data_IF_781292570775
#
_entry.id   IF_781292570775
#
_cell.length_a   1.000
_cell.length_b   1.000
_cell.length_c   1.000
_cell.angle_alpha   90.00
_cell.angle_beta   90.00
_cell.angle_gamma   90.00
#
_symmetry.space_group_name_H-M   'P 1'
#
loop_
_entity.id
_entity.type
_entity.pdbx_description
1 polymer ?
#
# COMPACT_ATOMS: atom_id res chain seq x y z
N UNK A 1 -15.63 18.59 -6.45
CA UNK A 1 -14.49 17.64 -6.87
C UNK A 1 -13.93 17.03 -5.57
N UNK A 2 -13.21 15.91 -5.66
CA UNK A 2 -12.18 15.52 -4.93
C UNK A 2 -10.80 15.72 -4.91
N UNK A 3 -9.70 15.85 -4.47
CA UNK A 3 -8.30 16.46 -5.27
C UNK A 3 -7.76 15.03 -6.37
N UNK A 4 -7.96 13.89 -5.51
CA UNK A 4 -7.61 12.50 -6.04
C UNK A 4 -6.13 12.24 -5.76
N UNK A 5 -5.48 13.38 -4.33
CA UNK A 5 -4.44 12.55 -3.76
C UNK A 5 -4.36 11.11 -3.69
N UNK A 6 -5.58 10.05 -3.38
CA UNK A 6 -5.97 8.69 -3.21
C UNK A 6 -6.09 8.69 -5.16
N UNK A 7 -4.94 7.53 -5.72
CA UNK A 7 -3.88 7.01 -5.05
C UNK A 7 -3.01 8.16 -5.98
N UNK A 8 -3.13 9.43 -6.32
CA UNK A 8 -2.06 10.21 -7.57
C UNK A 8 -1.27 10.51 -6.47
N UNK A 9 -0.55 10.95 -5.08
CA UNK A 9 0.20 11.26 -4.27
C UNK A 9 1.15 9.73 -4.25
N UNK A 10 0.66 8.55 -4.38
CA UNK A 10 1.82 7.07 -4.25
C UNK A 10 2.05 7.08 -5.64
N UNK A 11 1.22 7.81 -7.27
CA UNK A 11 2.07 7.17 -8.17
C UNK A 11 3.32 8.82 -8.57
N UNK A 12 3.14 9.39 -7.44
CA UNK A 12 4.48 10.62 -7.62
C UNK A 12 5.60 9.93 -6.76
N UNK A 13 5.30 9.89 -5.42
CA UNK A 13 6.00 9.19 -4.84
C UNK A 13 6.93 7.70 -5.74
N UNK A 14 6.55 7.53 -5.92
CA UNK A 14 7.35 6.13 -7.21
C UNK A 14 7.94 6.19 -7.75
N UNK A 15 7.25 7.47 -9.18
CA UNK A 15 8.00 7.72 -9.62
C UNK A 15 9.44 8.63 -9.68
N UNK A 16 9.01 9.51 -8.60
CA UNK A 16 9.94 10.53 -7.98
C UNK A 16 10.92 9.64 -7.36
N UNK A 17 11.26 8.60 -6.55
CA UNK A 17 11.84 8.05 -6.09
C UNK A 17 12.86 6.99 -7.16
N UNK A 18 12.33 6.54 -7.77
CA UNK A 18 12.51 5.86 -9.29
C UNK A 18 13.46 6.75 -9.48
N UNK A 19 13.51 7.85 -10.27
CA UNK A 19 14.23 8.93 -10.63
C UNK A 19 15.19 9.04 -10.10
N UNK A 20 15.45 9.56 -8.61
CA UNK A 20 16.58 9.81 -7.72
C UNK A 20 17.34 8.25 -7.64
N UNK A 21 16.45 7.19 -7.32
CA UNK A 21 17.85 6.33 -7.03
C UNK A 21 18.40 5.93 -8.62
N UNK A 22 17.83 6.06 -9.59
CA UNK A 22 18.83 5.88 -10.89
C UNK A 22 20.12 6.98 -11.43
N UNK A 23 19.23 8.28 -10.80
CA UNK A 23 20.64 9.52 -10.72
C UNK A 23 21.46 9.10 -10.00
N UNK A 24 21.26 8.48 -9.16
CA UNK A 24 22.47 8.26 -7.72
C UNK A 24 23.14 7.16 -8.34
N UNK A 25 23.10 6.68 -9.24
CA UNK A 25 23.81 5.80 -9.88
C UNK A 25 24.37 4.86 -8.86
N UNK A 26 23.57 4.67 -7.58
CA UNK A 26 24.13 3.40 -6.59
C UNK A 26 23.66 2.02 -7.00
N UNK A 27 23.81 0.94 -6.50
CA UNK A 27 23.03 -0.47 -6.70
C UNK A 27 22.05 -0.44 -6.31
N UNK A 28 21.07 -0.73 -6.76
CA UNK A 28 19.90 -1.00 -6.20
C UNK A 28 19.20 -2.58 -6.42
N UNK A 29 18.32 -2.83 -5.57
CA UNK A 29 17.37 -3.80 -6.49
C UNK A 29 16.50 -3.77 -7.70
N UNK A 30 16.36 -5.26 -8.14
CA UNK A 30 14.90 -5.37 -9.60
C UNK A 30 13.65 -4.54 -8.60
N UNK A 31 13.53 -3.81 -9.54
CA UNK A 31 12.53 -3.03 -9.00
C UNK A 31 11.51 -3.51 -10.49
N UNK A 32 9.94 -3.61 -9.59
CA UNK A 32 8.86 -3.80 -10.86
C UNK A 32 7.78 -2.89 -10.03
N UNK A 33 7.46 -2.18 -11.06
CA UNK A 33 6.73 -1.34 -10.83
C UNK A 33 4.77 -1.53 -11.27
N UNK A 34 3.88 -1.65 -10.51
CA UNK A 34 2.62 -2.35 -10.70
C UNK A 34 1.56 -1.14 -10.60
N UNK A 35 1.31 -0.16 -11.39
CA UNK A 35 -0.40 0.55 -11.23
C UNK A 35 -1.48 -0.26 -11.51
N UNK A 36 -2.40 -0.62 -10.95
CA UNK A 36 -3.74 -1.04 -10.77
C UNK A 36 -4.95 -0.13 -11.03
N UNK A 37 -5.68 -0.64 -11.50
CA UNK A 37 -7.01 -0.10 -12.05
C UNK A 37 -8.34 -0.58 -11.06
N UNK A 38 -9.13 0.28 -10.49
CA UNK A 38 -10.52 0.05 -9.90
C UNK A 38 -10.25 -0.46 -8.75
N UNK A 39 -9.07 -0.17 -8.13
CA UNK A 39 -9.25 -0.74 -6.17
C UNK A 39 -10.25 -0.27 -5.35
N UNK A 40 -11.11 1.26 -5.84
CA UNK A 40 -12.19 1.31 -4.93
C UNK A 40 -13.53 0.25 -5.44
N UNK A 41 -13.02 -0.10 -6.46
CA UNK A 41 -14.35 -1.32 -6.96
C UNK A 41 -13.91 -2.74 -6.24
N UNK A 42 -13.75 -2.63 -5.21
CA UNK A 42 -12.92 -3.96 -4.57
C UNK A 42 -11.50 -4.64 -5.43
N UNK A 43 -10.91 -3.82 -5.35
CA UNK A 43 -9.53 -4.20 -6.05
C UNK A 43 -9.68 -5.15 -7.06
N UNK A 44 -10.18 -5.14 -8.17
CA UNK A 44 -10.44 -5.27 -9.17
C UNK A 44 -9.73 -5.37 -10.24
N UNK A 45 -8.46 -4.71 -10.35
CA UNK A 45 -6.91 -4.23 -11.22
C UNK A 45 -5.92 -5.32 -10.27
N UNK A 46 -6.08 -5.46 -9.22
CA UNK A 46 -5.28 -6.48 -8.74
C UNK A 46 -6.03 -8.05 -9.04
N UNK A 47 -6.74 -8.11 -8.46
CA UNK A 47 -7.40 -9.26 -8.37
C UNK A 47 -7.38 -10.29 -9.02
N UNK A 48 -7.51 -9.40 -10.72
CA UNK A 48 -7.34 -9.99 -11.91
C UNK A 48 -5.66 -10.31 -12.81
N UNK A 49 -4.79 -9.47 -11.73
CA UNK A 49 -3.75 -9.31 -12.79
C UNK A 49 -2.68 -10.56 -13.10
N UNK A 50 -2.25 -10.86 -13.78
CA UNK A 50 -1.24 -12.02 -14.22
C UNK A 50 -0.10 -12.08 -13.21
N UNK A 51 -0.06 -12.58 -11.96
CA UNK A 51 1.37 -12.53 -11.16
C UNK A 51 2.20 -13.47 -11.65
N UNK A 52 2.01 -14.76 -12.51
CA UNK A 52 3.09 -15.04 -12.99
C UNK A 52 4.44 -14.11 -13.44
N UNK A 53 3.91 -12.90 -14.11
CA UNK A 53 4.95 -11.96 -14.76
C UNK A 53 5.65 -11.48 -13.56
N UNK A 54 5.16 -11.48 -12.01
CA UNK A 54 5.93 -10.53 -10.77
C UNK A 54 6.95 -11.70 -10.41
N UNK A 55 8.20 -11.14 -10.58
CA UNK A 55 9.42 -11.78 -9.39
C UNK A 55 9.58 -11.55 -8.29
N UNK A 56 9.39 -10.43 -8.24
CA UNK A 56 9.67 -9.75 -6.92
C UNK A 56 8.48 -10.75 -5.62
N UNK A 57 9.15 -10.79 -4.16
CA UNK A 57 8.88 -11.72 -3.23
C UNK A 57 8.13 -11.00 -2.13
N UNK A 58 8.37 -9.43 -1.91
CA UNK A 58 8.25 -8.26 -1.35
C UNK A 58 7.33 -7.27 -2.14
N UNK A 59 6.57 -6.63 -1.72
CA UNK A 59 5.40 -5.31 -2.21
C UNK A 59 5.56 -4.07 -1.42
N UNK A 60 5.44 -2.99 -1.60
CA UNK A 60 4.72 -1.79 -0.49
C UNK A 60 4.18 -1.24 -1.79
N UNK A 61 2.76 -1.37 -0.89
CA UNK A 61 1.65 -0.61 -1.16
C UNK A 61 1.97 0.84 -0.40
N UNK A 62 1.14 1.67 -1.55
CA UNK A 62 1.68 2.90 -1.03
C UNK A 62 -0.15 3.36 -1.17
N UNK A 63 -1.19 2.81 -0.09
CA UNK A 63 -2.31 3.39 0.03
C UNK A 63 -3.23 3.06 1.72
N UNK A 64 -2.29 3.95 2.37
CA UNK A 64 -2.92 4.27 3.35
C UNK A 64 -3.13 6.02 3.46
N UNK A 65 -4.39 5.88 4.48
CA UNK A 65 -4.66 7.79 4.77
C UNK A 65 -3.76 7.76 5.65
N UNK A 66 -3.18 9.02 6.68
CA UNK A 66 -2.27 9.51 7.59
C UNK A 66 -3.48 9.28 8.48
N UNK A 67 -4.99 9.26 8.49
CA UNK A 67 -5.78 9.85 9.35
C UNK A 67 -6.77 8.28 9.18
N UNK A 68 -6.58 7.34 8.74
CA UNK A 68 -7.25 6.44 8.56
C UNK A 68 -7.19 5.24 10.30
N UNK A 69 -8.25 5.17 10.79
CA UNK A 69 -8.65 4.59 12.00
C UNK A 69 -9.21 3.17 12.04
N UNK A 70 -9.86 2.93 11.10
CA UNK A 70 -10.62 1.68 11.09
C UNK A 70 -11.42 1.55 9.82
N UNK A 71 -10.98 0.22 8.93
CA UNK A 71 -12.02 -0.27 7.87
C UNK A 71 -11.85 -1.84 7.74
N UNK A 72 -13.16 -2.02 7.31
CA UNK A 72 -13.16 -3.63 7.04
C UNK A 72 -13.52 -3.83 5.38
N UNK A 73 -12.59 -4.80 5.03
CA UNK A 73 -12.01 -4.56 3.37
C UNK A 73 -13.31 -5.46 2.95
N UNK A 74 -13.60 -6.82 3.22
CA UNK A 74 -15.14 -7.30 2.99
C UNK A 74 -15.64 -8.09 3.56
N UNK A 75 -16.67 -8.29 3.74
CA UNK A 75 -17.85 -9.32 4.48
C UNK A 75 -18.25 -9.47 3.93
N UNK A 76 -18.64 -11.31 3.68
CA UNK A 76 -19.43 -11.65 3.12
C UNK A 76 -20.14 -12.84 3.44
N UNK A 77 -21.47 -12.40 3.59
CA UNK A 77 -22.29 -13.31 4.23
C UNK A 77 -23.78 -13.37 3.92
N UNK A 78 -25.01 -14.34 4.21
CA UNK A 78 -26.46 -14.69 3.94
C UNK A 78 -26.51 -14.49 1.89
N UNK A 79 -28.26 -14.97 1.78
CA UNK A 79 -28.18 -15.35 0.61
C UNK A 79 -29.15 -13.94 -0.07
N UNK A 80 -29.94 -13.26 0.76
CA UNK A 80 -30.67 -11.94 0.25
C UNK A 80 -30.58 -11.12 1.58
N UNK A 81 -30.75 -9.79 1.11
CA UNK A 81 -30.99 -8.64 2.00
C UNK A 81 -32.12 -8.54 2.99
N UNK A 82 -32.97 -9.53 3.38
CA UNK A 82 -34.33 -9.89 3.64
C UNK A 82 -33.70 -11.01 4.98
N UNK A 83 -32.28 -11.45 4.35
CA UNK A 83 -32.85 -12.80 5.59
C UNK A 83 -31.33 -12.58 6.26
N UNK A 84 -31.42 -13.03 7.71
CA UNK A 84 -30.29 -12.77 8.75
C UNK A 84 -29.40 -13.99 8.70
N UNK A 85 -27.73 -13.64 7.54
CA UNK A 85 -27.10 -14.44 7.44
C UNK A 85 -26.90 -15.68 8.80
N UNK A 86 -26.85 -16.74 8.04
CA UNK A 86 -26.08 -17.98 9.44
C UNK A 86 -24.89 -17.89 9.34
N UNK A 87 -24.20 -17.35 8.68
CA UNK A 87 -22.74 -17.19 8.96
C UNK A 87 -21.91 -15.97 7.77
N UNK A 88 -20.93 -15.88 8.21
CA UNK A 88 -20.16 -13.98 7.94
C UNK A 88 -18.90 -14.46 7.69
N UNK A 89 -18.32 -14.87 6.49
CA UNK A 89 -16.94 -15.08 6.51
C UNK A 89 -16.10 -13.48 6.59
N UNK A 90 -15.20 -13.44 7.14
CA UNK A 90 -14.10 -12.12 7.08
C UNK A 90 -12.86 -12.54 6.34
N UNK A 91 -12.25 -12.51 5.61
CA UNK A 91 -10.91 -12.73 5.37
C UNK A 91 -9.81 -11.65 5.11
N UNK A 92 -9.23 -11.98 5.73
CA UNK A 92 -7.88 -10.88 6.30
C UNK A 92 -6.60 -11.23 6.49
N UNK A 93 -5.55 -10.52 5.77
CA UNK A 93 -4.19 -10.98 5.66
C UNK A 93 -3.44 -10.11 6.71
N UNK A 94 -2.24 -11.00 7.11
CA UNK A 94 -2.03 -10.30 8.06
C UNK A 94 -0.15 -10.28 7.57
N UNK A 95 0.39 -9.13 7.51
CA UNK A 95 2.29 -9.41 7.30
C UNK A 95 2.60 -9.17 8.76
N UNK A 96 3.18 -10.97 9.01
CA UNK A 96 4.47 -11.16 10.42
C UNK A 96 5.45 -10.02 10.47
N UNK A 97 5.36 -9.70 11.68
CA UNK A 97 6.18 -8.21 12.07
C UNK A 97 7.68 -8.98 12.46
N UNK A 98 8.09 -10.22 12.05
CA UNK A 98 9.64 -10.90 11.66
C UNK A 98 9.73 -10.81 9.95
N UNK A 99 8.54 -10.27 9.32
CA UNK A 99 8.52 -10.35 8.03
C UNK A 99 9.78 -9.78 7.12
N UNK A 100 10.38 -9.67 6.22
CA UNK A 100 11.42 -8.94 5.78
C UNK A 100 11.03 -7.64 5.35
N UNK A 101 9.55 -7.39 4.15
CA UNK A 101 8.88 -6.02 3.88
C UNK A 101 8.90 -5.11 5.75
N UNK A 102 8.46 -6.09 6.61
CA UNK A 102 8.65 -4.98 8.03
C UNK A 102 9.86 -4.49 8.14
N UNK A 103 10.69 -5.61 8.37
CA UNK A 103 12.04 -5.75 9.40
C UNK A 103 13.29 -4.46 7.95
N UNK A 104 12.94 -4.22 6.67
CA UNK A 104 13.38 -3.20 5.81
C UNK A 104 12.96 -2.10 5.95
N UNK A 105 11.07 -2.22 6.28
CA UNK A 105 10.80 -1.13 6.86
C UNK A 105 11.29 -0.33 7.88
N UNK A 106 11.39 -0.62 8.92
CA UNK A 106 11.58 -0.33 10.09
C UNK A 106 13.03 0.23 10.12
N UNK A 107 14.07 -0.59 9.45
CA UNK A 107 15.18 -0.03 9.46
C UNK A 107 15.55 1.36 8.27
N UNK A 108 14.82 0.78 7.19
CA UNK A 108 14.61 2.24 6.55
C UNK A 108 13.96 3.72 7.52
N UNK A 109 13.18 3.59 8.26
CA UNK A 109 12.61 4.17 9.11
C UNK A 109 14.00 5.13 9.91
N UNK A 110 14.45 4.02 10.34
CA UNK A 110 15.60 4.15 11.43
C UNK A 110 16.48 5.22 10.76
N UNK A 111 17.14 4.88 9.79
CA UNK A 111 18.07 5.25 9.09
C UNK A 111 17.88 6.69 8.46
N UNK A 112 16.56 7.13 8.00
CA UNK A 112 15.75 9.05 7.67
C UNK A 112 15.44 9.34 8.90
N UNK A 113 15.21 8.74 10.11
CA UNK A 113 14.97 9.26 11.43
C UNK A 113 13.40 9.49 11.32
N UNK A 114 12.40 8.45 10.74
CA UNK A 114 11.18 8.66 10.80
C UNK A 114 10.92 7.62 11.91
N UNK A 115 8.92 7.87 11.89
CA UNK A 115 8.72 7.22 12.96
C UNK A 115 8.20 5.62 12.36
N UNK A 116 8.93 4.77 12.85
CA UNK A 116 8.64 3.22 11.91
C UNK A 116 7.68 2.72 13.12
N UNK A 117 6.38 3.05 13.00
CA UNK A 117 5.34 2.81 13.66
C UNK A 117 4.59 1.92 12.66
N UNK A 118 3.77 0.60 13.58
CA UNK A 118 3.11 -0.33 12.76
C UNK A 118 1.83 -0.34 13.19
N UNK A 119 0.63 -0.48 12.29
CA UNK A 119 -1.04 0.03 13.02
C UNK A 119 -1.07 -1.24 12.25
N UNK A 120 -2.03 -1.75 12.53
CA UNK A 120 -3.25 -2.73 11.91
C UNK A 120 -4.31 -2.37 11.34
N UNK A 121 -4.70 -2.23 10.19
CA UNK A 121 -5.72 -1.98 9.52
C UNK A 121 -6.49 -2.46 8.81
N UNK A 122 -7.82 -2.49 8.88
CA UNK A 122 -9.00 -3.58 8.21
C UNK A 122 -9.56 -3.13 7.12
N UNK A 123 -8.92 -2.44 6.29
CA UNK A 123 -9.09 -1.91 5.02
C UNK A 123 -8.38 -2.86 4.09
N UNK A 124 -9.14 -2.76 3.11
CA UNK A 124 -8.98 -3.22 1.64
C UNK A 124 -8.05 -2.63 1.14
N UNK A 125 -7.48 -3.27 0.62
CA UNK A 125 -5.82 -2.71 -0.60
C UNK A 125 -5.20 -3.63 -1.58
N UNK A 126 -4.95 -3.63 -2.66
CA UNK A 126 -3.93 -4.68 -3.13
C UNK A 126 -3.10 -5.24 -2.60
N UNK A 127 -2.89 -5.11 -1.60
CA UNK A 127 -1.80 -5.76 -0.74
C UNK A 127 -2.55 -6.51 -0.80
N UNK A 128 -3.65 -6.98 -0.63
CA UNK A 128 -4.61 -8.46 0.06
C UNK A 128 -4.29 -9.50 -1.49
N UNK A 129 -4.39 -8.99 -2.66
CA UNK A 129 -4.01 -9.57 -3.99
C UNK A 129 -2.88 -10.36 -4.08
N UNK A 130 -2.08 -9.43 -3.53
CA UNK A 130 -0.72 -9.78 -3.14
C UNK A 130 -0.07 -11.06 -2.64
N UNK A 131 -0.82 -10.84 -0.97
CA UNK A 131 -0.69 -11.85 -0.18
C UNK A 131 -1.03 -13.31 -0.46
N UNK A 132 -2.50 -12.67 -1.42
CA UNK A 132 -3.15 -14.32 -1.81
C UNK A 132 -2.18 -14.99 -2.84
N UNK A 133 -1.51 -14.31 -3.61
CA UNK A 133 -0.26 -15.00 -4.48
C UNK A 133 0.98 -15.38 -3.92
N UNK A 134 1.49 -15.18 -2.63
CA UNK A 134 2.51 -15.65 -1.85
C UNK A 134 3.47 -14.35 -2.04
N UNK A 135 3.15 -12.86 -2.33
CA UNK A 135 3.54 -12.19 -2.48
C UNK A 135 3.54 -11.38 -0.38
N UNK A 136 5.17 -11.02 0.05
CA UNK A 136 4.98 -10.43 0.90
C UNK A 136 4.71 -9.09 1.23
N UNK A 137 3.90 -8.43 1.33
CA UNK A 137 2.95 -7.06 1.09
C UNK A 137 3.11 -6.02 2.35
N UNK A 138 3.11 -5.10 2.47
CA UNK A 138 3.67 -3.99 3.57
C UNK A 138 2.50 -2.69 2.88
N UNK A 139 1.20 -2.13 3.48
CA UNK A 139 0.92 -1.06 2.77
C UNK A 139 1.68 0.18 4.05
N UNK A 140 2.04 1.50 2.88
CA UNK A 140 2.59 2.67 3.39
C UNK A 140 1.59 3.22 3.47
N UNK A 141 1.72 4.60 4.47
CA UNK A 141 0.98 5.57 4.01
C UNK A 141 1.93 6.85 3.21
N UNK A 142 1.07 7.56 2.63
CA UNK A 142 1.43 8.32 1.08
C UNK A 142 1.17 9.16 1.48
N UNK A 143 1.11 10.58 2.32
CA UNK A 143 0.60 11.58 2.37
C UNK A 143 -0.66 11.58 2.03
N UNK A 144 -1.67 11.21 2.01
CA UNK A 144 -2.80 11.18 2.18
C UNK A 144 -3.65 11.44 3.10
N UNK A 145 -4.55 12.70 3.12
CA UNK A 145 -4.98 13.10 4.52
C UNK A 145 -6.86 13.54 4.19
N UNK A 146 -7.63 13.03 5.11
CA UNK A 146 -9.31 13.40 4.50
C UNK A 146 -9.72 12.54 3.25
N UNK A 147 -8.94 11.44 2.98
CA UNK A 147 -9.39 10.80 1.49
C UNK A 147 -11.02 10.31 1.67
N UNK A 148 -11.14 10.39 0.23
CA UNK A 148 -12.90 10.33 -0.30
C UNK A 148 -13.21 11.18 0.44
N UNK A 149 -12.94 12.59 0.51
CA UNK A 149 -13.65 13.18 1.08
C UNK A 149 -13.20 14.77 0.29
N UNK A 150 -14.49 15.96 0.00
CA UNK A 150 -13.83 17.41 -0.85
C UNK A 150 -12.74 18.07 -0.02
N UNK A 151 -12.56 17.74 1.37
CA UNK A 151 -11.12 18.07 2.22
C UNK A 151 -10.09 17.67 1.77
N UNK A 152 -10.34 16.52 0.89
CA UNK A 152 -8.81 15.78 0.50
C UNK A 152 -7.28 16.16 -0.06
N UNK A 153 -6.55 16.13 1.02
CA UNK A 153 -5.08 17.12 0.75
C UNK A 153 -3.91 16.56 0.72
N UNK A 154 -2.86 16.70 0.16
CA UNK A 154 -1.39 16.15 0.64
C UNK A 154 -0.32 17.14 0.36
N UNK A 155 0.60 16.70 1.20
CA UNK A 155 1.17 18.04 1.07
C UNK A 155 3.02 17.67 0.32
N UNK A 156 3.27 18.95 -0.02
CA UNK A 156 4.72 18.34 -0.93
C UNK A 156 5.76 17.61 0.15
N UNK A 157 5.74 18.64 1.35
CA UNK A 157 6.75 17.36 2.55
C UNK A 157 6.48 16.01 2.60
N UNK A 158 5.27 15.80 2.45
CA UNK A 158 4.77 14.06 3.13
C UNK A 158 5.36 13.74 1.39
N UNK A 159 4.73 13.76 0.28
CA UNK A 159 5.48 13.47 -1.43
C UNK A 159 6.68 13.14 -1.29
N UNK A 160 7.37 13.99 -0.73
CA UNK A 160 9.42 13.99 -0.63
C UNK A 160 9.64 12.87 0.22
N UNK A 161 8.76 12.55 1.46
CA UNK A 161 9.28 11.80 2.87
C UNK A 161 8.99 10.51 2.10
N UNK A 162 7.38 10.29 1.49
CA UNK A 162 6.70 9.26 1.19
C UNK A 162 8.59 8.61 -0.15
N UNK A 163 8.79 9.41 -1.04
CA UNK A 163 9.54 9.06 -1.65
C UNK A 163 11.15 8.94 -1.49
N UNK A 164 11.31 9.44 -0.24
CA UNK A 164 12.98 9.09 0.28
C UNK A 164 12.63 7.53 1.42
N UNK A 165 11.51 7.47 1.65
CA UNK A 165 11.14 6.13 2.41
C UNK A 165 11.25 5.25 1.44
N UNK A 166 10.26 5.42 -0.10
CA UNK A 166 10.74 3.75 -0.84
C UNK A 166 12.09 3.87 -1.49
N UNK A 167 12.56 5.30 -2.45
CA UNK A 167 14.09 5.23 -1.94
C UNK A 167 14.98 4.17 -1.38
N UNK A 168 14.80 4.54 -0.09
CA UNK A 168 15.54 3.97 0.49
C UNK A 168 15.29 2.40 0.98
N UNK A 169 13.92 2.06 0.87
CA UNK A 169 13.88 0.42 0.75
C UNK A 169 14.39 0.14 -0.78
N UNK A 170 14.32 0.88 -1.89
CA UNK A 170 15.08 -0.01 -2.71
C UNK A 170 16.49 -0.19 -2.88
N UNK A 171 17.25 0.53 -2.14
CA UNK A 171 18.66 0.95 -1.87
C UNK A 171 19.05 -0.59 -0.39
N UNK A 172 18.23 -0.62 -0.07
CA UNK A 172 18.66 -1.71 1.37
C UNK A 172 18.50 -3.44 0.56
#
# INVERSE_FOLDING_TARGET
>A
TVLGADDISGILEILYCVQLVLDSGKPHKKIEILFTIGEELYVKGSDVFDYSKVTAKQAYVLDLSEETTFNIGTIQGGTATNIVPDCCVLTAYETPLESKSVTDFQKACEILGFSGELTGTFGGSDNNSFAKNGIEGLVLSNGMYNAHSTREYTTVDDLYKGAELIGQLILL
#
